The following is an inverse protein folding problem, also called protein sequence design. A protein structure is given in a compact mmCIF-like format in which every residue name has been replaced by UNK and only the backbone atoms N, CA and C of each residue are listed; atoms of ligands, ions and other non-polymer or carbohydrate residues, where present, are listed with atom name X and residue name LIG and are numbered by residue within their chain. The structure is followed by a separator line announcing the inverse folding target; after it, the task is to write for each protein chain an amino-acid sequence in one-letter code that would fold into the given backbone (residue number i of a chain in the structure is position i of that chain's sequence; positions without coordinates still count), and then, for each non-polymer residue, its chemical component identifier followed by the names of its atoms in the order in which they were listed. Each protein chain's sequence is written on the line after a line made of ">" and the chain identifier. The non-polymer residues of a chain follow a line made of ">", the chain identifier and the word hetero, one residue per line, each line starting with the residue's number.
data_IF_562301293655
#
_entry.id   IF_562301293655
#
_cell.length_a   1.000
_cell.length_b   1.000
_cell.length_c   1.000
_cell.angle_alpha   90.00
_cell.angle_beta   90.00
_cell.angle_gamma   90.00
#
_symmetry.space_group_name_H-M   'P 1'
#
loop_
_entity.id
_entity.type
_entity.pdbx_description
1 polymer ?
#
# COMPACT_ATOMS: atom_id res chain seq x y z
N UNK A 1 -13.06 2.04 16.55
CA UNK A 1 -11.81 2.42 16.82
C UNK A 1 -11.05 3.46 16.90
N UNK A 2 -10.99 3.96 16.07
CA UNK A 2 -10.32 5.57 16.48
C UNK A 2 -11.54 6.41 16.45
N UNK A 3 -12.58 6.69 15.84
CA UNK A 3 -13.87 7.53 15.75
C UNK A 3 -14.32 7.55 17.51
N UNK A 4 -14.27 8.02 18.19
CA UNK A 4 -14.59 7.66 19.67
C UNK A 4 -15.09 8.75 20.06
N UNK A 5 -15.12 10.48 19.64
CA UNK A 5 -15.83 11.01 19.60
C UNK A 5 -17.40 11.02 19.53
N UNK A 6 -18.35 11.90 20.02
CA UNK A 6 -19.55 11.64 19.52
C UNK A 6 -20.30 12.20 18.30
N UNK A 7 -19.35 13.13 17.88
CA UNK A 7 -19.46 13.85 16.65
C UNK A 7 -18.81 12.83 15.00
N UNK A 8 -17.66 12.20 15.67
CA UNK A 8 -17.19 11.58 14.76
C UNK A 8 -18.32 10.34 14.61
N UNK A 9 -18.97 9.93 15.56
CA UNK A 9 -19.56 8.45 15.37
C UNK A 9 -21.21 8.70 14.92
N UNK A 10 -21.35 10.50 14.93
CA UNK A 10 -22.96 10.56 14.38
C UNK A 10 -22.55 10.84 12.72
N UNK A 11 -21.20 11.06 12.64
CA UNK A 11 -20.84 11.35 11.43
C UNK A 11 -20.37 10.75 10.26
N UNK A 12 -19.95 9.64 11.15
CA UNK A 12 -19.41 8.29 10.60
C UNK A 12 -17.96 9.21 9.80
N UNK A 13 -17.03 9.78 10.27
CA UNK A 13 -15.86 10.49 9.41
C UNK A 13 -15.15 10.81 10.80
N UNK A 14 -13.96 10.94 10.90
CA UNK A 14 -13.04 11.56 11.39
C UNK A 14 -12.52 12.53 11.54
N UNK A 15 -12.56 13.59 12.55
CA UNK A 15 -12.49 15.25 12.52
C UNK A 15 -10.95 15.13 13.31
N UNK A 16 -10.57 14.24 14.88
CA UNK A 16 -9.66 14.42 15.14
C UNK A 16 -8.47 13.07 14.91
N UNK A 17 -7.03 13.23 15.22
CA UNK A 17 -6.05 12.37 14.89
C UNK A 17 -6.54 11.85 16.04
N UNK A 18 -6.26 10.28 15.72
CA UNK A 18 -6.56 9.48 16.82
C UNK A 18 -5.24 8.64 17.17
N UNK A 19 -4.55 7.68 18.06
CA UNK A 19 -3.53 7.15 18.39
C UNK A 19 -4.12 5.73 18.76
N UNK A 20 -3.32 4.81 17.90
CA UNK A 20 -3.70 3.28 17.98
C UNK A 20 -2.60 2.57 18.35
N UNK A 21 -2.06 2.35 19.68
CA UNK A 21 -1.29 1.60 19.87
C UNK A 21 -1.15 -0.17 19.48
N UNK A 22 -0.82 -0.84 18.68
CA UNK A 22 -0.56 -1.88 18.10
C UNK A 22 0.69 -2.51 18.70
N UNK A 23 0.98 -3.89 19.15
CA UNK A 23 1.60 -4.46 19.38
C UNK A 23 2.05 -5.75 18.20
N UNK A 24 2.73 -5.82 17.66
CA UNK A 24 3.32 -6.74 16.89
C UNK A 24 4.71 -7.24 16.67
N UNK A 25 4.79 -8.71 16.51
CA UNK A 25 5.98 -9.65 16.72
C UNK A 25 7.05 -9.10 17.45
N UNK A 26 6.72 -8.47 18.70
CA UNK A 26 7.25 -7.52 19.81
C UNK A 26 7.85 -6.15 19.84
N UNK A 27 7.44 -5.99 18.91
CA UNK A 27 7.55 -4.01 18.70
C UNK A 27 5.94 -3.49 18.68
N UNK A 28 5.95 -2.60 19.46
CA UNK A 28 4.86 -1.53 19.44
C UNK A 28 4.83 -0.28 18.31
N UNK A 29 3.75 -0.24 17.95
CA UNK A 29 3.11 0.66 16.63
C UNK A 29 2.47 0.88 17.39
N UNK A 30 2.64 2.69 16.78
CA UNK A 30 1.50 3.97 17.21
C UNK A 30 1.16 4.49 15.48
N UNK A 31 -0.39 3.89 15.86
CA UNK A 31 -1.14 4.26 14.23
C UNK A 31 -1.52 5.58 14.73
N UNK A 32 -1.61 6.52 13.86
CA UNK A 32 -1.89 8.19 13.75
C UNK A 32 -3.05 7.66 13.10
N UNK A 33 -3.98 7.70 12.86
CA UNK A 33 -5.59 7.55 12.10
C UNK A 33 -5.42 9.11 12.07
N UNK A 34 -5.36 9.41 11.00
CA UNK A 34 -5.86 10.94 10.72
C UNK A 34 -7.46 11.26 9.80
N UNK A 35 -8.25 12.48 10.20
CA UNK A 35 -8.90 12.71 9.22
C UNK A 35 -8.44 12.73 7.59
N UNK A 36 -9.91 12.28 6.93
CA UNK A 36 -9.64 12.34 4.92
C UNK A 36 -9.80 14.00 4.84
N UNK A 37 -10.91 14.61 5.84
CA UNK A 37 -11.61 15.94 5.07
C UNK A 37 -10.38 16.77 5.18
N UNK A 38 -10.31 18.06 3.79
CA UNK A 38 -9.41 18.82 3.28
C UNK A 38 -9.38 19.83 4.75
N UNK A 39 -11.16 19.86 5.72
CA UNK A 39 -11.28 20.81 6.43
C UNK A 39 -10.57 20.42 7.89
N UNK A 40 -9.91 19.39 8.06
CA UNK A 40 -9.11 18.73 9.33
C UNK A 40 -7.44 18.74 8.76
N UNK A 41 -6.92 19.20 7.90
CA UNK A 41 -5.77 19.19 7.32
C UNK A 41 -5.04 19.24 8.33
N UNK A 42 -5.05 20.06 9.16
CA UNK A 42 -4.13 20.48 10.47
C UNK A 42 -3.68 19.26 11.18
N UNK A 43 -4.40 18.87 11.24
CA UNK A 43 -4.69 17.41 11.80
C UNK A 43 -3.43 16.10 11.37
N UNK A 44 -3.68 16.11 9.84
CA UNK A 44 -2.69 14.91 9.57
C UNK A 44 -1.35 15.60 9.44
N UNK A 45 -1.18 17.08 9.15
CA UNK A 45 -0.06 17.40 9.31
C UNK A 45 0.62 17.60 10.16
N UNK A 46 0.11 17.53 11.96
CA UNK A 46 0.70 17.23 12.93
C UNK A 46 1.15 16.10 12.95
N UNK A 47 0.03 15.11 12.61
CA UNK A 47 0.52 13.34 12.28
C UNK A 47 1.49 13.44 11.91
N UNK A 48 2.01 13.62 10.34
CA UNK A 48 2.90 13.58 9.32
C UNK A 48 4.38 13.68 10.39
N UNK A 49 4.23 15.45 10.75
CA UNK A 49 5.54 15.42 11.57
C UNK A 49 5.60 14.77 12.47
N UNK A 50 5.19 13.74 13.19
CA UNK A 50 5.12 13.29 14.53
C UNK A 50 5.46 12.04 13.82
N UNK A 51 5.33 11.00 12.74
CA UNK A 51 5.26 9.66 12.04
C UNK A 51 6.67 9.05 11.75
N UNK A 52 7.00 8.16 11.94
CA UNK A 52 8.29 7.20 11.08
C UNK A 52 8.15 7.38 9.50
N UNK A 53 6.52 6.90 9.34
CA UNK A 53 6.46 6.35 8.05
C UNK A 53 4.65 6.96 7.93
N UNK A 54 4.71 6.69 6.87
CA UNK A 54 2.91 7.08 6.39
C UNK A 54 2.23 5.88 5.53
N UNK A 55 1.51 5.43 5.41
CA UNK A 55 0.07 4.49 4.55
C UNK A 55 -0.38 5.85 4.21
N UNK A 56 -0.66 6.29 2.70
CA UNK A 56 -1.42 6.94 2.23
C UNK A 56 -2.35 5.94 1.57
N UNK A 57 -3.87 5.61 1.90
CA UNK A 57 -4.75 4.78 1.99
C UNK A 57 -6.24 5.46 0.32
N UNK A 58 -6.02 4.47 -0.37
CA UNK A 58 -6.65 5.00 -1.28
C UNK A 58 -8.10 4.32 -1.57
N UNK A 59 -8.83 4.53 -1.64
CA UNK A 59 -10.32 3.57 -2.05
C UNK A 59 -10.33 3.39 -3.49
N UNK A 60 -10.10 1.65 -3.39
CA UNK A 60 -10.14 1.07 -4.82
C UNK A 60 -11.73 1.65 -5.79
N UNK A 61 -12.77 1.82 -4.84
CA UNK A 61 -13.77 2.03 -6.27
C UNK A 61 -13.22 4.14 -6.25
N UNK A 62 -12.65 4.95 -5.63
CA UNK A 62 -13.01 6.01 -6.33
C UNK A 62 -11.29 6.46 -6.85
N UNK A 63 -10.25 5.31 -6.69
CA UNK A 63 -9.53 5.61 -7.34
C UNK A 63 -8.33 6.91 -6.42
N UNK A 64 -7.68 7.68 -7.56
CA UNK A 64 -6.47 8.30 -7.11
C UNK A 64 -7.10 9.56 -6.87
N UNK A 65 -7.56 10.41 -5.92
CA UNK A 65 -8.34 11.64 -5.49
C UNK A 65 -7.28 12.37 -5.26
N UNK A 66 -7.72 14.07 -5.24
CA UNK A 66 -6.98 15.23 -4.34
C UNK A 66 -6.58 15.19 -3.84
N UNK A 67 -7.02 14.29 -2.51
CA UNK A 67 -6.43 14.40 -1.24
C UNK A 67 -5.08 13.07 -0.97
N UNK A 68 -5.39 12.25 -1.73
CA UNK A 68 -4.16 11.21 -2.31
C UNK A 68 -2.75 11.83 -2.69
N UNK A 69 -2.83 13.30 -3.80
CA UNK A 69 -1.79 13.59 -4.44
C UNK A 69 -1.12 14.84 -2.87
N UNK A 70 -2.00 15.13 -2.34
CA UNK A 70 -2.09 16.18 -0.64
C UNK A 70 -1.53 15.35 0.25
N UNK A 71 -1.66 13.88 0.53
CA UNK A 71 -1.32 13.15 1.25
C UNK A 71 0.35 12.97 0.90
N UNK A 72 0.66 12.95 -0.49
CA UNK A 72 2.03 12.65 -1.14
C UNK A 72 2.73 13.65 -0.95
N UNK A 73 2.25 15.11 -1.41
CA UNK A 73 3.27 16.27 -0.95
C UNK A 73 3.32 16.57 0.32
N UNK A 74 2.35 16.10 1.56
CA UNK A 74 2.56 16.49 2.90
C UNK A 74 4.03 15.02 3.21
N UNK A 75 3.74 13.94 2.98
CA UNK A 75 4.69 13.03 3.16
C UNK A 75 5.83 13.66 2.44
N UNK A 76 6.43 14.25 1.00
CA UNK A 76 7.88 14.84 0.35
C UNK A 76 8.06 16.01 1.55
N UNK A 77 7.64 16.65 2.20
CA UNK A 77 7.54 18.33 2.58
C UNK A 77 8.58 17.40 3.70
N UNK A 78 7.63 16.52 4.30
CA UNK A 78 8.20 15.79 5.26
C UNK A 78 9.70 15.02 5.45
N UNK A 79 9.89 14.76 4.07
CA UNK A 79 10.61 13.46 3.91
C UNK A 79 10.80 12.17 4.42
N UNK A 80 8.83 11.98 4.71
CA UNK A 80 8.48 10.88 5.35
C UNK A 80 8.29 9.08 4.36
N UNK A 81 9.38 8.34 4.82
CA UNK A 81 8.73 7.46 3.79
C UNK A 81 7.11 6.53 3.69
N UNK A 82 6.94 6.75 2.46
CA UNK A 82 5.26 6.29 2.68
C UNK A 82 4.89 5.06 1.82
N UNK A 83 4.01 4.54 2.08
CA UNK A 83 3.55 3.73 0.99
C UNK A 83 1.89 3.80 0.76
N UNK A 84 1.44 3.22 -0.51
CA UNK A 84 -0.20 3.56 -0.80
C UNK A 84 -1.03 1.66 -0.04
N UNK A 85 -1.88 1.69 0.05
CA UNK A 85 -3.18 0.78 0.71
C UNK A 85 -3.96 0.73 -0.17
N UNK A 86 -4.56 -0.06 -1.10
CA UNK A 86 -5.83 -0.15 -2.16
C UNK A 86 -6.71 -0.65 -0.80
N UNK A 87 -8.04 0.00 -0.03
CA UNK A 87 -9.39 -0.62 0.09
C UNK A 87 -10.15 -1.10 -1.02
N UNK A 88 -11.09 -1.36 -0.25
CA UNK A 88 -12.64 -1.86 -1.34
C UNK A 88 -12.56 -2.65 -2.26
N UNK A 89 -11.16 -3.57 -2.30
CA UNK A 89 -10.86 -4.68 -3.45
C UNK A 89 -11.88 -5.31 -3.62
N UNK A 90 -12.53 -5.95 -2.65
CA UNK A 90 -13.94 -6.40 -2.41
C UNK A 90 -15.52 -6.03 -3.07
N UNK A 91 -15.32 -4.93 -3.83
CA UNK A 91 -16.39 -3.82 -4.25
C UNK A 91 -16.78 -4.36 -5.87
N UNK A 92 -17.60 -4.41 -6.27
CA UNK A 92 -17.91 -4.43 -7.84
C UNK A 92 -16.91 -2.98 -8.66
N UNK A 93 -16.56 -3.44 -10.10
CA UNK A 93 -16.18 -2.58 -10.58
C UNK A 93 -15.02 -2.06 -9.99
N UNK A 94 -13.88 -2.49 -8.64
CA UNK A 94 -12.67 -2.05 -8.76
C UNK A 94 -11.53 -2.42 -9.62
N UNK A 95 -10.56 -1.65 -10.27
CA UNK A 95 -9.65 -2.17 -10.61
C UNK A 95 -8.44 -1.68 -10.19
N UNK A 96 -7.89 -2.54 -9.92
CA UNK A 96 -6.89 -2.60 -8.94
C UNK A 96 -5.41 -1.98 -10.27
N UNK A 97 -5.24 -2.84 -11.71
CA UNK A 97 -4.66 -2.02 -12.45
C UNK A 97 -4.44 -0.37 -12.97
N UNK A 98 -5.91 0.11 -12.87
CA UNK A 98 -5.89 1.69 -12.95
C UNK A 98 -5.59 2.26 -12.12
N UNK A 99 -5.46 1.91 -10.41
CA UNK A 99 -5.02 2.44 -9.45
C UNK A 99 -3.27 2.72 -9.65
N UNK A 100 -2.62 1.50 -9.93
CA UNK A 100 -1.30 1.46 -10.21
C UNK A 100 -0.83 2.34 -11.32
N UNK A 101 -1.69 2.32 -12.54
CA UNK A 101 -1.58 3.19 -13.73
C UNK A 101 -1.65 4.56 -13.33
N UNK A 102 -3.07 5.23 -12.95
CA UNK A 102 -2.94 6.33 -12.27
C UNK A 102 -1.56 7.10 -11.29
N UNK A 103 -1.18 6.01 -10.53
CA UNK A 103 -0.34 6.48 -9.39
C UNK A 103 1.11 6.45 -10.07
N UNK A 104 1.44 5.66 -11.25
CA UNK A 104 2.46 5.42 -11.92
C UNK A 104 2.52 6.43 -13.05
N UNK A 105 1.72 7.16 -13.39
CA UNK A 105 1.35 8.62 -14.04
C UNK A 105 1.83 9.62 -13.47
N UNK A 106 1.56 9.91 -12.39
CA UNK A 106 1.83 11.14 -11.03
C UNK A 106 3.03 11.06 -10.36
N UNK A 107 3.61 9.46 -10.49
CA UNK A 107 4.72 9.88 -9.29
C UNK A 107 6.00 8.76 -9.62
N UNK A 108 5.61 8.24 -11.44
CA UNK A 108 6.79 7.53 -12.13
C UNK A 108 7.19 6.16 -11.45
N UNK A 109 8.51 5.81 -11.80
CA UNK A 109 9.60 4.77 -10.92
C UNK A 109 9.31 4.93 -9.31
N UNK A 110 8.43 5.80 -8.96
CA UNK A 110 8.62 5.53 -7.28
C UNK A 110 7.59 4.76 -6.77
N UNK A 111 6.88 3.77 -8.22
CA UNK A 111 5.33 3.40 -7.44
C UNK A 111 5.69 1.90 -8.13
N UNK A 112 6.42 0.66 -7.24
CA UNK A 112 6.42 -0.42 -7.19
C UNK A 112 5.50 -1.39 -5.91
N UNK A 113 4.85 -2.03 -7.01
CA UNK A 113 3.84 -3.00 -6.60
C UNK A 113 4.18 -4.09 -5.75
N UNK A 114 3.78 -4.47 -4.64
CA UNK A 114 4.30 -5.43 -3.09
C UNK A 114 3.33 -6.58 -3.56
N UNK A 115 2.04 -6.12 -3.62
CA UNK A 115 1.00 -7.08 -3.85
C UNK A 115 -0.20 -6.69 -4.72
N UNK A 116 -0.69 -7.99 -5.38
CA UNK A 116 -1.72 -7.61 -6.44
C UNK A 116 -2.84 -8.14 -5.80
N UNK A 117 -4.19 -7.72 -6.51
CA UNK A 117 -5.16 -8.96 -5.88
C UNK A 117 -5.31 -10.12 -6.50
N UNK A 118 -6.11 -11.04 -6.19
CA UNK A 118 -6.46 -12.52 -6.41
C UNK A 118 -7.88 -12.50 -6.75
N UNK A 119 -8.24 -12.86 -7.90
CA UNK A 119 -9.96 -12.54 -7.83
C UNK A 119 -10.40 -13.97 -8.70
N UNK A 120 -11.56 -14.63 -8.43
CA UNK A 120 -11.60 -15.78 -8.97
C UNK A 120 -13.60 -15.47 -9.57
N UNK A 121 -13.57 -16.03 -10.24
CA UNK A 121 -15.11 -15.64 -10.92
C UNK A 121 -15.43 -13.93 -11.28
N UNK A 122 -14.34 -13.36 -11.16
CA UNK A 122 -14.89 -11.72 -11.00
C UNK A 122 -14.52 -11.33 -9.05
N UNK A 123 -14.44 -12.16 -8.43
CA UNK A 123 -14.32 -12.00 -6.74
C UNK A 123 -13.32 -11.86 -6.04
N UNK A 124 -12.98 -11.63 -5.32
CA UNK A 124 -11.89 -10.75 -4.76
C UNK A 124 -11.58 -12.03 -3.68
N UNK A 125 -10.81 -12.57 -4.01
CA UNK A 125 -10.30 -13.90 -2.62
C UNK A 125 -9.24 -13.84 -2.39
N UNK A 126 -7.79 -12.92 -2.16
CA UNK A 126 -7.34 -13.01 -1.68
C UNK A 126 -6.16 -12.37 -2.39
N UNK A 127 -4.73 -12.47 -2.27
CA UNK A 127 -3.97 -11.52 -3.21
C UNK A 127 -2.57 -12.10 -3.37
N UNK A 128 -1.58 -11.66 -4.28
CA UNK A 128 -0.48 -12.06 -4.45
C UNK A 128 0.67 -11.62 -4.18
N UNK A 129 1.72 -12.21 -3.31
CA UNK A 129 2.39 -11.09 -2.94
C UNK A 129 3.79 -11.71 -3.88
N UNK A 130 3.83 -10.72 -4.28
CA UNK A 130 4.96 -10.16 -5.57
C UNK A 130 6.32 -10.12 -5.13
N UNK A 131 6.83 -9.53 -3.89
CA UNK A 131 8.12 -10.17 -3.54
C UNK A 131 8.36 -11.92 -3.32
N UNK A 132 7.46 -12.43 -2.76
CA UNK A 132 7.54 -14.04 -2.82
C UNK A 132 7.17 -14.94 -3.49
N UNK A 133 6.71 -13.75 -4.31
CA UNK A 133 6.06 -14.98 -6.23
C UNK A 133 4.90 -15.57 -5.52
N UNK A 134 3.87 -15.70 -4.21
CA UNK A 134 2.91 -16.45 -3.64
C UNK A 134 2.05 -16.52 -4.00
N UNK A 135 0.63 -16.59 -4.18
CA UNK A 135 -0.38 -16.61 -4.16
C UNK A 135 -0.98 -16.84 -2.87
N UNK A 136 -2.03 -16.23 -2.00
CA UNK A 136 -2.54 -16.01 -0.69
C UNK A 136 -4.15 -15.72 -0.66
N UNK A 137 -4.66 -16.94 -0.27
CA UNK A 137 -6.55 -16.96 -0.25
C UNK A 137 -6.78 -17.00 0.93
N UNK A 138 -7.87 -16.19 1.10
CA UNK A 138 -8.79 -16.22 2.48
C UNK A 138 -9.66 -17.06 2.57
N UNK A 139 -9.60 -17.87 3.50
CA UNK A 139 -10.19 -19.14 4.11
C UNK A 139 -11.04 -19.16 4.81
N UNK A 140 -10.89 -18.16 5.80
CA UNK A 140 -12.23 -17.16 7.01
C UNK A 140 -11.42 -15.93 7.42
N UNK A 141 -11.75 -14.90 8.09
CA UNK A 141 -11.45 -14.14 8.62
C UNK A 141 -10.18 -13.42 8.62
N UNK A 142 -9.50 -14.35 9.39
CA UNK A 142 -8.05 -14.26 9.35
C UNK A 142 -6.87 -15.32 9.44
N UNK A 143 -7.97 -16.69 8.71
CA UNK A 143 -7.03 -17.45 7.66
C UNK A 143 -6.98 -17.23 6.58
N UNK A 144 -5.93 -17.84 5.75
CA UNK A 144 -4.76 -17.51 5.28
C UNK A 144 -4.33 -18.75 4.71
N UNK A 145 -4.49 -19.65 3.00
CA UNK A 145 -3.72 -20.39 2.60
C UNK A 145 -2.43 -20.35 1.56
N UNK A 146 -2.07 -20.88 1.11
CA UNK A 146 -1.20 -20.50 0.04
C UNK A 146 -1.72 -21.31 -1.07
N UNK A 147 -1.83 -21.14 -2.08
CA UNK A 147 -2.46 -21.40 -3.44
C UNK A 147 -1.92 -20.94 -4.82
N UNK A 148 -2.46 -21.68 -5.91
CA UNK A 148 -1.45 -21.48 -6.92
C UNK A 148 -2.01 -20.37 -7.68
N UNK A 149 -1.06 -19.28 -8.76
CA UNK A 149 -1.31 -18.18 -9.30
C UNK A 149 -1.88 -18.79 -10.37
N UNK A 150 -2.91 -17.67 -10.66
CA UNK A 150 -3.75 -18.62 -11.73
C UNK A 150 -3.12 -17.83 -13.43
N UNK A 151 -3.39 -18.23 -14.33
CA UNK A 151 -2.42 -17.85 -15.54
C UNK A 151 -3.04 -16.55 -16.29
N UNK A 152 -3.99 -16.07 -15.66
CA UNK A 152 -4.30 -14.90 -16.32
C UNK A 152 -3.75 -13.90 -15.61
N UNK A 153 -3.44 -14.14 -14.01
CA UNK A 153 -2.19 -13.28 -13.28
C UNK A 153 -0.89 -12.90 -13.77
N UNK A 154 -0.41 -13.92 -14.13
CA UNK A 154 1.34 -13.82 -14.67
C UNK A 154 1.66 -13.20 -15.37
N UNK A 155 1.16 -12.79 -16.27
CA UNK A 155 1.83 -11.33 -17.60
C UNK A 155 2.18 -10.53 -16.20
N UNK A 156 0.40 -10.20 -15.61
CA UNK A 156 0.94 -8.64 -14.61
C UNK A 156 1.85 -8.72 -13.63
N UNK A 157 2.12 -10.39 -12.85
CA UNK A 157 2.99 -10.58 -11.97
C UNK A 157 4.04 -9.91 -12.21
N UNK A 158 4.73 -10.86 -13.55
CA UNK A 158 5.80 -10.56 -14.26
C UNK A 158 6.17 -8.85 -14.45
N UNK A 159 5.35 -8.37 -15.19
CA UNK A 159 5.54 -6.31 -15.34
C UNK A 159 5.84 -6.46 -13.94
N UNK A 160 5.04 -6.15 -12.73
CA UNK A 160 5.05 -6.03 -11.64
C UNK A 160 6.51 -6.27 -10.73
N UNK A 161 6.47 -7.67 -11.06
CA UNK A 161 7.66 -8.22 -10.04
C UNK A 161 8.95 -7.16 -11.17
N UNK A 162 9.18 -6.96 -12.44
CA UNK A 162 9.94 -6.38 -12.96
C UNK A 162 10.28 -4.68 -12.34
N UNK A 163 9.44 -4.30 -12.71
CA UNK A 163 8.65 -2.95 -11.88
C UNK A 163 9.51 -2.43 -10.64
N UNK A 164 9.34 -3.79 -9.56
CA UNK A 164 9.98 -4.11 -8.14
C UNK A 164 11.01 -3.90 -8.26
N UNK A 165 12.20 -4.87 -8.78
CA UNK A 165 13.16 -5.27 -9.28
C UNK A 165 14.53 -4.03 -9.47
N UNK A 166 13.26 -3.20 -10.68
CA UNK A 166 14.30 -1.99 -11.16
C UNK A 166 14.24 -1.33 -9.99
N UNK A 167 13.36 -1.04 -8.61
CA UNK A 167 13.29 -0.12 -7.91
C UNK A 167 13.90 -0.13 -6.35
N UNK A 168 14.46 -1.87 -6.48
CA UNK A 168 15.24 -2.34 -5.79
C UNK A 168 16.94 -2.33 -5.97
N UNK A 169 17.09 -2.10 -7.65
CA UNK A 169 18.29 -1.59 -8.18
C UNK A 169 18.32 -0.52 -8.06
N UNK A 170 17.69 0.82 -8.13
CA UNK A 170 18.21 1.74 -8.04
C UNK A 170 18.22 2.22 -6.20
N UNK A 171 17.82 1.47 -5.38
CA UNK A 171 18.62 1.94 -3.74
C UNK A 171 19.82 1.80 -3.85
N UNK A 172 21.04 1.17 -4.72
CA UNK A 172 22.28 0.84 -4.52
C UNK A 172 23.25 0.72 -6.01
N UNK A 173 24.26 1.15 -5.88
CA UNK A 173 25.12 0.93 -6.79
C UNK A 173 25.30 -0.92 -6.81
N UNK A 174 25.53 -1.50 -5.61
CA UNK A 174 25.64 -2.51 -5.63
C UNK A 174 24.57 -3.62 -6.19
N UNK A 175 23.35 -3.17 -5.65
CA UNK A 175 21.69 -3.97 -6.76
C UNK A 175 21.89 -3.61 -7.83
N UNK A 176 22.47 -2.25 -8.59
CA UNK A 176 22.66 -1.63 -10.41
C UNK A 176 23.12 -2.93 -10.73
N UNK A 177 24.51 -2.67 -10.50
CA UNK A 177 25.39 -3.57 -10.87
C UNK A 177 24.53 -5.19 -11.23
N UNK A 178 24.32 -5.72 -9.96
CA UNK A 178 23.57 -7.47 -9.93
C UNK A 178 22.64 -7.29 -10.55
N UNK A 179 21.70 -5.99 -10.95
CA UNK A 179 20.63 -6.22 -11.92
C UNK A 179 20.59 -6.74 -13.35
N UNK A 180 21.90 -5.87 -13.62
CA UNK A 180 21.98 -5.61 -15.27
C UNK A 180 23.53 -6.66 -15.42
N UNK A 181 23.89 -7.21 -14.11
CA UNK A 181 24.52 -9.11 -14.08
C UNK A 181 23.54 -10.11 -14.52
N UNK A 182 22.04 -9.52 -13.97
CA UNK A 182 20.54 -11.08 -14.41
C UNK A 182 21.01 -11.44 -12.70
N UNK A 183 21.57 -11.07 -11.88
CA UNK A 183 21.51 -12.08 -10.72
C UNK A 183 19.88 -11.76 -10.05
N UNK A 184 19.48 -12.43 -9.29
CA UNK A 184 18.77 -12.74 -8.75
C UNK A 184 18.53 -11.78 -6.98
N UNK A 185 17.71 -11.24 -6.69
CA UNK A 185 17.34 -10.38 -5.45
C UNK A 185 16.83 -11.81 -4.65
N UNK A 186 17.35 -11.94 -3.33
CA UNK A 186 16.63 -12.58 -2.45
C UNK A 186 15.47 -11.77 -1.73
N UNK A 187 14.31 -12.56 -0.96
CA UNK A 187 13.11 -12.03 -0.88
C UNK A 187 13.61 -11.08 0.58
N UNK A 188 14.64 -11.16 1.33
CA UNK A 188 15.08 -10.54 2.08
C UNK A 188 15.69 -9.54 1.91
N UNK A 189 16.92 -9.32 1.06
CA UNK A 189 17.42 -8.08 -0.03
C UNK A 189 16.03 -7.14 -0.54
N UNK A 190 15.43 -7.59 -1.47
CA UNK A 190 13.88 -6.88 -1.89
C UNK A 190 13.32 -6.28 -0.49
N UNK A 191 13.24 -6.82 0.57
CA UNK A 191 12.61 -5.94 1.61
C UNK A 191 13.46 -5.70 2.59
N UNK A 192 14.16 -5.34 2.29
CA UNK A 192 15.34 -4.41 3.25
C UNK A 192 15.99 -3.32 2.15
N UNK A 193 15.36 -3.35 1.13
CA UNK A 193 16.31 -2.02 0.31
C UNK A 193 14.75 -1.16 -0.18
#
# INVERSE_FOLDING_TARGET
>A
ISDYDKEEIKRKFSISTSTVPVVWDKVKVNILDTPGFFDFVGEAEEAVAAADAAVIVISGKSGVQVGTQKAWELCEKYRLPRMFFVTEMDMDDVSYRQVVEDLTELYGKRIAPLHMPLREDGKFVGYINIVKNKGRRYIEKDKKEECEIPEYSKEYLEKYREILLEAVAETSEEFMDRYFAGEEFSVTEISAA
#
